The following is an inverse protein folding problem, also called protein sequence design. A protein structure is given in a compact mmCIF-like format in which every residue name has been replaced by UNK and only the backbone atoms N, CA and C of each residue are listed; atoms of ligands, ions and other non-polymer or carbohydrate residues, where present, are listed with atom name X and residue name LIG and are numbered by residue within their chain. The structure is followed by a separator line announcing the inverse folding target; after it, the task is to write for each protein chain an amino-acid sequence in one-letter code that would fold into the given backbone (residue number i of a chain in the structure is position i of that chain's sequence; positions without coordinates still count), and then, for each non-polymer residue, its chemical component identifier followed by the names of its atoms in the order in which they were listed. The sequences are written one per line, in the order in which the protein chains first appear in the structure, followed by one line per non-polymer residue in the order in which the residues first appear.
data_IF_088045346553
#
_entry.id   IF_088045346553
#
_cell.length_a   1.000
_cell.length_b   1.000
_cell.length_c   1.000
_cell.angle_alpha   90.00
_cell.angle_beta   90.00
_cell.angle_gamma   90.00
#
_symmetry.space_group_name_H-M   'P 1'
#
loop_
_entity.id
_entity.type
_entity.pdbx_description
1 polymer ?
#
# COMPACT_ATOMS: atom_id res chain seq x y z
N UNK A 1 -13.73 2.91 -0.61
CA UNK A 1 -11.95 2.77 -0.76
C UNK A 1 -11.08 1.80 -1.77
N UNK A 2 -11.85 1.63 -2.97
CA UNK A 2 -11.68 0.41 -4.06
C UNK A 2 -10.81 1.14 -4.64
N UNK A 3 -11.09 2.95 -5.04
CA UNK A 3 -10.85 3.38 -6.13
C UNK A 3 -9.02 4.04 -5.54
N UNK A 4 -8.79 4.04 -4.42
CA UNK A 4 -7.42 4.43 -4.11
C UNK A 4 -6.31 2.97 -4.28
N UNK A 5 -6.91 2.16 -3.96
CA UNK A 5 -5.88 0.98 -4.52
C UNK A 5 -6.06 0.62 -5.59
N UNK A 6 -6.96 0.71 -6.84
CA UNK A 6 -7.29 0.80 -8.27
C UNK A 6 -5.57 1.66 -8.90
N UNK A 7 -6.09 3.02 -8.34
CA UNK A 7 -4.60 4.18 -8.42
C UNK A 7 -3.19 3.39 -8.26
N UNK A 8 -2.89 2.67 -6.82
CA UNK A 8 -1.68 2.64 -6.41
C UNK A 8 -1.32 1.29 -7.08
N UNK A 9 -2.57 0.71 -7.49
CA UNK A 9 -2.20 -1.06 -8.30
C UNK A 9 -1.95 -0.74 -9.98
N UNK A 10 -2.45 0.62 -10.46
CA UNK A 10 -2.13 0.70 -11.85
C UNK A 10 -0.41 1.15 -12.02
N UNK A 11 0.12 1.76 -11.13
CA UNK A 11 1.73 2.05 -10.76
C UNK A 11 2.14 0.94 -9.61
N UNK A 12 2.67 -0.21 -9.59
CA UNK A 12 2.82 -0.88 -8.90
C UNK A 12 4.45 -0.45 -8.22
N UNK A 13 5.29 0.28 -9.49
CA UNK A 13 6.58 0.44 -8.91
C UNK A 13 7.02 1.57 -8.34
N UNK A 14 5.75 2.56 -8.35
CA UNK A 14 5.99 3.83 -7.41
C UNK A 14 5.79 3.33 -6.61
N UNK A 15 6.38 4.57 -5.72
CA UNK A 15 6.68 4.43 -4.23
C UNK A 15 5.79 5.49 -3.86
N UNK A 16 4.68 5.45 -3.59
CA UNK A 16 3.80 6.52 -2.60
C UNK A 16 3.98 7.13 -1.27
N UNK A 17 4.25 7.96 -0.97
CA UNK A 17 4.31 8.70 0.04
C UNK A 17 2.67 8.87 0.98
N UNK A 18 2.94 8.79 2.16
CA UNK A 18 1.67 8.56 3.08
C UNK A 18 0.66 9.77 2.73
N UNK A 19 1.29 11.41 2.63
CA UNK A 19 0.86 12.31 2.40
C UNK A 19 -0.09 12.33 1.16
N UNK A 20 0.81 11.89 -0.02
CA UNK A 20 -0.28 11.38 -1.56
C UNK A 20 -1.13 10.43 -1.27
N UNK A 21 -0.98 9.59 -0.51
CA UNK A 21 -2.24 8.64 -0.62
C UNK A 21 -3.66 9.29 0.77
N UNK A 22 -2.82 9.98 1.56
CA UNK A 22 -3.94 11.01 2.07
C UNK A 22 -4.84 11.67 1.10
N UNK A 23 -3.73 12.61 0.29
CA UNK A 23 -4.59 13.20 -0.71
C UNK A 23 -5.80 12.70 -1.39
N UNK A 24 -5.26 11.07 -2.22
CA UNK A 24 -6.18 10.75 -2.89
C UNK A 24 -7.26 9.69 -2.00
N UNK A 25 -6.95 8.97 -0.64
CA UNK A 25 -8.28 9.38 0.40
C UNK A 25 -9.18 10.55 0.37
N UNK A 26 -8.76 11.97 0.38
CA UNK A 26 -10.04 12.56 0.64
C UNK A 26 -9.07 13.57 1.77
N UNK A 27 -8.29 13.79 1.51
CA UNK A 27 -7.29 15.06 2.94
C UNK A 27 -8.31 14.23 4.33
N UNK A 28 -7.93 13.09 4.59
CA UNK A 28 -7.92 12.62 6.23
C UNK A 28 -6.96 12.67 6.66
N UNK A 29 -7.49 12.94 7.62
CA UNK A 29 -6.11 13.15 9.15
C UNK A 29 -4.73 11.78 8.57
N UNK A 30 -3.73 12.46 9.27
CA UNK A 30 -2.66 11.35 9.24
C UNK A 30 -2.12 10.08 9.91
N UNK A 31 -3.49 10.32 11.00
CA UNK A 31 -3.48 9.25 12.08
C UNK A 31 -4.57 7.91 10.94
N UNK A 32 -5.92 9.11 10.77
CA UNK A 32 -6.79 8.03 9.66
C UNK A 32 -5.54 7.23 8.55
N UNK A 33 -4.93 7.92 8.02
CA UNK A 33 -4.17 7.55 6.77
C UNK A 33 -3.06 6.37 7.28
N UNK A 34 -2.73 6.20 8.33
CA UNK A 34 -1.54 5.70 8.63
C UNK A 34 -2.46 3.71 9.55
N UNK A 35 -3.55 4.42 10.40
CA UNK A 35 -4.20 2.92 10.02
C UNK A 35 -5.20 2.60 8.72
N UNK A 36 -5.55 3.45 7.98
CA UNK A 36 -5.68 2.59 6.75
C UNK A 36 -4.89 1.99 6.00
N UNK A 37 -3.44 2.81 6.35
CA UNK A 37 -2.50 1.73 5.22
C UNK A 37 -1.88 0.56 6.34
N UNK A 38 -1.81 0.62 7.52
CA UNK A 38 -1.65 -0.66 8.26
C UNK A 38 -2.58 -2.06 7.26
N UNK A 39 -4.01 -1.21 7.98
CA UNK A 39 -4.97 -2.46 7.82
C UNK A 39 -4.66 -2.67 6.07
N UNK A 40 -4.00 -2.17 4.75
CA UNK A 40 -3.91 -2.69 3.56
C UNK A 40 -2.85 -3.40 3.54
N UNK A 41 -1.67 -3.21 4.60
CA UNK A 41 -0.34 -4.10 4.92
C UNK A 41 -0.88 -5.40 5.12
N UNK A 42 -2.15 -5.35 6.33
CA UNK A 42 -2.16 -6.65 6.84
C UNK A 42 -2.83 -7.42 5.68
N UNK A 43 -3.69 -6.92 5.01
CA UNK A 43 -4.58 -7.74 3.62
C UNK A 43 -3.99 -8.30 2.48
N UNK A 44 -2.09 -7.19 2.11
CA UNK A 44 -1.20 -7.67 1.97
C UNK A 44 -1.62 -6.64 0.16
N UNK A 45 -2.23 -5.63 0.66
CA UNK A 45 -2.66 -4.98 -0.69
C UNK A 45 -1.62 -3.80 -1.33
N UNK A 46 -0.75 -3.74 -0.14
CA UNK A 46 0.45 -2.64 -0.25
C UNK A 46 1.48 -3.20 0.64
N UNK A 47 2.22 -2.70 0.04
CA UNK A 47 4.12 -2.93 1.08
C UNK A 47 4.42 -1.71 1.61
N UNK A 48 5.03 -1.70 2.79
CA UNK A 48 6.02 -0.66 3.07
C UNK A 48 7.23 -0.99 2.91
N UNK A 49 7.82 -0.11 2.10
CA UNK A 49 9.03 0.19 1.35
C UNK A 49 9.99 0.28 2.30
N UNK A 50 9.76 1.58 3.22
CA UNK A 50 10.43 2.41 4.05
C UNK A 50 9.78 3.18 4.57
N UNK A 51 10.39 3.98 5.69
CA UNK A 51 9.00 5.04 6.40
C UNK A 51 8.35 5.62 5.68
N UNK A 52 7.38 5.94 5.95
CA UNK A 52 6.66 6.47 5.11
C UNK A 52 6.32 6.75 3.75
N UNK A 53 6.92 5.27 3.08
CA UNK A 53 6.75 5.24 1.57
C UNK A 53 5.97 3.83 1.51
N UNK A 54 5.54 3.24 0.66
CA UNK A 54 4.13 2.42 -0.37
C UNK A 54 4.83 2.43 -0.94
N UNK A 55 4.65 0.76 -1.79
CA UNK A 55 4.08 0.33 -3.43
C UNK A 55 2.99 -0.95 -3.17
N UNK A 56 2.01 -0.83 -4.17
CA UNK A 56 1.25 -1.39 -4.34
C UNK A 56 1.66 -2.83 -4.44
N UNK A 57 0.94 -3.64 -4.16
CA UNK A 57 0.82 -5.46 -4.65
C UNK A 57 0.18 -5.65 -5.49
N UNK A 58 0.44 -5.51 -7.06
CA UNK A 58 0.09 -6.13 -8.02
C UNK A 58 -0.09 -7.53 -7.21
N UNK A 59 -1.67 -8.42 -7.45
CA UNK A 59 -1.43 -9.72 -7.51
C UNK A 59 -1.06 -10.68 -8.75
N UNK A 60 0.34 -10.51 -9.06
CA UNK A 60 0.74 -11.06 -10.28
C UNK A 60 0.85 -12.68 -9.04
N UNK A 61 0.08 -13.68 -9.55
CA UNK A 61 0.12 -15.00 -9.11
C UNK A 61 1.50 -15.24 -9.16
N UNK A 62 2.46 -14.98 -8.31
CA UNK A 62 3.77 -15.52 -8.25
C UNK A 62 3.89 -16.72 -7.22
N UNK A 63 4.02 -18.00 -7.63
CA UNK A 63 3.67 -19.31 -7.77
C UNK A 63 5.61 -19.42 -6.33
N UNK A 64 5.86 -18.73 -6.22
CA UNK A 64 7.61 -18.70 -5.56
C UNK A 64 7.81 -17.03 -4.84
N UNK A 65 7.41 -18.02 -3.46
CA UNK A 65 7.93 -16.60 -2.24
C UNK A 65 7.73 -18.03 -1.41
N UNK A 66 8.11 -19.01 -1.46
CA UNK A 66 8.55 -19.94 -0.51
C UNK A 66 9.49 -19.44 0.49
N UNK A 67 9.53 -19.01 1.66
CA UNK A 67 10.66 -19.11 2.65
C UNK A 67 11.15 -17.94 3.03
N UNK A 68 10.47 -17.15 4.33
CA UNK A 68 11.85 -17.32 5.36
C UNK A 68 11.31 -16.37 6.92
N UNK A 69 11.00 -17.37 7.58
CA UNK A 69 11.42 -16.97 9.20
C UNK A 69 11.98 -18.53 9.86
N UNK A 70 13.31 -18.34 9.67
CA UNK A 70 13.82 -18.71 10.81
C UNK A 70 13.76 -17.67 12.07
#
# INVERSE_FOLDING_TARGET
MARVLTILQAEPERLWRSREIAVLLGDVTLVATYRQLARWTERGKIKRVRTGRYAAITQIPNPLRDQRKR
#
